data_IF_314152847454
#
_entry.id   IF_314152847454
#
_cell.length_a   1.000
_cell.length_b   1.000
_cell.length_c   1.000
_cell.angle_alpha   90.00
_cell.angle_beta   90.00
_cell.angle_gamma   90.00
#
_symmetry.space_group_name_H-M   'P 1'
#
loop_
_entity.id
_entity.type
_entity.pdbx_description
1 polymer ?
#
# COMPACT_ATOMS: atom_id res chain seq x y z
N UNK A 1 -15.91 -11.98 -31.66
CA UNK A 1 -14.59 -12.72 -31.33
C UNK A 1 -13.71 -12.39 -32.59
N UNK A 2 -13.83 -12.65 -34.01
CA UNK A 2 -12.76 -12.16 -34.95
C UNK A 2 -12.26 -10.71 -34.86
N UNK A 3 -13.60 -9.98 -34.95
CA UNK A 3 -12.89 -8.39 -35.04
C UNK A 3 -12.38 -8.01 -33.92
N UNK A 4 -12.05 -8.77 -32.65
CA UNK A 4 -11.34 -8.54 -31.35
C UNK A 4 -10.01 -8.80 -31.99
N UNK A 5 -9.34 -9.80 -32.95
CA UNK A 5 -8.20 -9.72 -32.85
C UNK A 5 -7.44 -9.10 -34.28
N UNK A 6 -8.38 -8.53 -35.00
CA UNK A 6 -8.00 -7.28 -35.71
C UNK A 6 -7.97 -5.77 -35.65
N UNK A 7 -8.80 -5.11 -34.90
CA UNK A 7 -8.87 -3.68 -34.28
C UNK A 7 -7.24 -2.86 -33.66
N UNK A 8 -7.44 -1.83 -33.66
CA UNK A 8 -6.38 -1.21 -33.10
C UNK A 8 -6.11 -1.39 -31.19
N UNK A 9 -4.73 -1.32 -30.95
CA UNK A 9 -4.62 -2.16 -29.76
C UNK A 9 -5.63 -1.18 -28.49
N UNK A 10 -5.77 -0.21 -28.79
CA UNK A 10 -6.59 -0.02 -27.19
C UNK A 10 -8.17 -0.63 -27.40
N UNK A 11 -8.73 -0.78 -28.46
CA UNK A 11 -9.82 -1.36 -28.96
C UNK A 11 -9.62 -2.71 -28.21
N UNK A 12 -8.53 -3.35 -28.95
CA UNK A 12 -8.33 -4.80 -28.70
C UNK A 12 -8.16 -5.20 -27.32
N UNK A 13 -7.79 -4.32 -26.22
CA UNK A 13 -7.45 -4.40 -24.85
C UNK A 13 -8.93 -4.61 -24.23
N UNK A 14 -9.86 -3.77 -24.67
CA UNK A 14 -11.10 -3.62 -24.00
C UNK A 14 -11.53 -5.03 -24.31
N UNK A 15 -11.69 -5.34 -25.72
CA UNK A 15 -12.88 -6.03 -26.29
C UNK A 15 -11.89 -7.06 -25.52
N UNK A 16 -10.98 -7.40 -24.96
CA UNK A 16 -9.97 -8.41 -24.81
C UNK A 16 -10.52 -8.86 -22.76
N UNK A 17 -10.48 -7.37 -22.10
CA UNK A 17 -11.42 -7.84 -21.30
C UNK A 17 -12.78 -8.02 -20.90
N UNK A 18 -13.23 -7.31 -21.54
CA UNK A 18 -14.81 -7.76 -21.79
C UNK A 18 -15.29 -8.81 -22.59
N UNK A 19 -14.93 -9.36 -23.32
CA UNK A 19 -15.06 -10.99 -23.41
C UNK A 19 -14.17 -11.93 -22.73
N UNK A 20 -13.27 -11.68 -22.01
CA UNK A 20 -12.91 -12.71 -20.80
C UNK A 20 -13.79 -12.59 -19.86
N UNK A 21 -14.08 -11.08 -19.77
CA UNK A 21 -15.03 -11.15 -18.27
C UNK A 21 -16.74 -11.89 -18.67
N UNK A 22 -16.82 -11.75 -19.74
CA UNK A 22 -18.73 -11.84 -20.02
C UNK A 22 -18.52 -13.69 -21.18
N UNK A 23 -17.38 -14.07 -21.11
CA UNK A 23 -17.86 -15.44 -22.19
C UNK A 23 -16.53 -15.83 -22.02
N UNK A 24 -15.89 -16.55 -21.05
CA UNK A 24 -13.86 -16.71 -20.77
C UNK A 24 -13.86 -17.88 -21.89
N UNK A 25 -15.10 -19.22 -21.52
CA UNK A 25 -14.45 -20.40 -22.16
C UNK A 25 -14.81 -20.46 -23.90
N UNK A 26 -15.88 -19.86 -24.25
CA UNK A 26 -16.20 -19.38 -25.30
C UNK A 26 -14.68 -18.63 -26.19
N UNK A 27 -14.19 -17.84 -25.94
CA UNK A 27 -13.42 -16.66 -25.95
C UNK A 27 -11.77 -17.37 -26.01
N UNK A 28 -12.01 -18.46 -25.02
CA UNK A 28 -10.75 -19.04 -24.58
C UNK A 28 -10.47 -19.58 -25.97
N UNK A 29 -11.48 -21.21 -26.26
CA UNK A 29 -11.26 -21.43 -27.28
C UNK A 29 -11.52 -21.63 -28.68
N UNK A 30 -11.87 -19.48 -28.73
CA UNK A 30 -11.51 -18.98 -29.93
C UNK A 30 -9.86 -18.69 -30.30
N UNK A 31 -9.36 -18.26 -29.08
CA UNK A 31 -7.82 -18.08 -28.81
C UNK A 31 -7.11 -18.71 -29.23
N UNK A 32 -7.21 -20.58 -28.61
CA UNK A 32 -6.32 -21.58 -28.78
C UNK A 32 -6.88 -21.68 -30.60
N UNK A 33 -7.73 -21.88 -31.20
CA UNK A 33 -8.28 -22.03 -32.91
C UNK A 33 -6.91 -21.29 -33.19
N UNK A 34 -6.88 -19.89 -33.11
CA UNK A 34 -6.84 -18.66 -33.77
C UNK A 34 -4.95 -19.01 -33.70
N UNK A 35 -4.24 -19.74 -32.71
CA UNK A 35 -3.07 -20.03 -32.15
C UNK A 35 -2.41 -18.68 -31.18
N UNK A 36 -3.60 -18.09 -30.71
CA UNK A 36 -2.81 -16.89 -29.72
C UNK A 36 -1.90 -17.75 -28.54
N UNK A 37 -1.30 -16.32 -28.31
CA UNK A 37 0.20 -16.61 -27.31
C UNK A 37 -0.02 -15.33 -26.56
N UNK A 38 0.46 -14.89 -25.56
CA UNK A 38 1.31 -14.05 -25.35
C UNK A 38 2.01 -13.30 -25.54
N UNK A 39 2.57 -11.95 -25.94
CA UNK A 39 3.48 -12.07 -26.54
C UNK A 39 4.13 -10.36 -25.39
N UNK A 40 5.43 -10.16 -24.97
CA UNK A 40 6.10 -9.14 -24.11
C UNK A 40 5.92 -8.29 -24.53
N UNK A 41 5.74 -7.63 -25.91
CA UNK A 41 5.72 -6.10 -26.50
C UNK A 41 3.78 -5.88 -26.04
N UNK A 42 3.51 -7.03 -25.57
CA UNK A 42 1.65 -6.35 -26.28
C UNK A 42 0.97 -6.06 -24.44
N UNK A 43 -0.31 -5.19 -24.51
CA UNK A 43 -0.64 -4.49 -23.35
C UNK A 43 -0.79 -5.76 -22.38
N UNK A 44 -0.02 -5.24 -20.94
CA UNK A 44 -0.49 -6.32 -19.77
C UNK A 44 -2.04 -6.68 -19.97
N UNK A 45 -2.81 -6.02 -20.04
CA UNK A 45 -4.42 -6.37 -19.54
C UNK A 45 -4.62 -6.60 -20.81
N UNK A 46 -4.37 -6.98 -22.05
CA UNK A 46 -4.47 -8.28 -22.94
C UNK A 46 -4.39 -9.51 -22.86
N UNK A 47 -3.03 -9.56 -22.35
CA UNK A 47 -2.33 -10.45 -21.85
C UNK A 47 -2.92 -11.63 -20.65
N UNK A 48 -3.40 -10.68 -20.00
CA UNK A 48 -4.18 -10.95 -18.36
C UNK A 48 -5.29 -11.69 -18.76
N UNK A 49 -5.92 -10.90 -19.34
CA UNK A 49 -7.16 -11.14 -20.07
C UNK A 49 -7.45 -12.37 -20.77
N UNK A 50 -6.65 -12.48 -22.13
CA UNK A 50 -6.05 -13.86 -23.09
C UNK A 50 -5.80 -14.63 -22.17
N UNK A 51 -4.90 -14.68 -21.36
CA UNK A 51 -4.24 -15.72 -20.25
C UNK A 51 -5.82 -16.59 -19.77
N UNK A 52 -5.99 -15.74 -19.01
CA UNK A 52 -7.40 -15.94 -18.00
C UNK A 52 -8.53 -16.69 -19.12
N UNK A 53 -8.93 -16.26 -20.14
CA UNK A 53 -9.84 -16.75 -21.06
C UNK A 53 -9.25 -18.27 -21.59
N UNK A 54 -7.87 -18.35 -22.13
CA UNK A 54 -7.27 -19.57 -22.45
C UNK A 54 -7.21 -20.94 -21.51
N UNK A 55 -7.24 -20.66 -20.04
CA UNK A 55 -7.05 -21.28 -18.94
C UNK A 55 -8.82 -21.34 -18.64
N UNK A 56 -9.59 -20.58 -18.40
CA UNK A 56 -10.64 -21.30 -18.56
C UNK A 56 -11.42 -22.44 -19.74
N UNK A 57 -10.76 -22.05 -21.27
CA UNK A 57 -11.10 -23.10 -22.01
C UNK A 57 -10.20 -24.41 -21.97
N UNK A 58 -9.75 -24.45 -20.52
CA UNK A 58 -8.70 -25.37 -21.15
C UNK A 58 -8.40 -26.17 -19.53
N UNK A 59 -9.67 -26.42 -18.62
CA UNK A 59 -9.98 -26.80 -17.23
C UNK A 59 -9.49 -28.86 -17.13
N UNK A 60 -9.64 -29.43 -18.81
CA UNK A 60 -9.92 -30.35 -18.71
C UNK A 60 -8.41 -31.08 -18.82
N UNK A 61 -6.86 -30.06 -19.41
CA UNK A 61 -5.50 -30.05 -19.51
C UNK A 61 -5.06 -29.75 -18.68
N UNK A 62 -4.00 -30.82 -19.11
CA UNK A 62 -2.75 -30.57 -17.43
C UNK A 62 -2.20 -29.14 -17.23
N UNK A 63 -1.99 -28.35 -16.26
CA UNK A 63 -1.02 -27.35 -16.75
C UNK A 63 0.27 -27.57 -17.37
N UNK A 64 0.76 -28.26 -17.60
CA UNK A 64 2.17 -28.81 -18.46
C UNK A 64 1.82 -28.36 -20.14
N UNK A 65 0.82 -28.33 -20.29
CA UNK A 65 0.07 -28.84 -21.94
C UNK A 65 0.01 -27.07 -22.19
N UNK A 66 -0.36 -26.47 -21.06
CA UNK A 66 -1.13 -24.93 -21.86
C UNK A 66 0.04 -24.23 -21.00
N UNK A 67 1.33 -24.38 -20.48
CA UNK A 67 2.19 -23.47 -19.36
C UNK A 67 3.38 -22.85 -20.58
N UNK A 68 3.05 -22.64 -21.93
CA UNK A 68 3.38 -22.11 -22.90
C UNK A 68 2.43 -21.04 -23.65
N UNK A 69 1.12 -21.12 -23.06
CA UNK A 69 -0.07 -20.47 -23.81
C UNK A 69 -0.46 -19.37 -23.13
N UNK A 70 0.25 -19.02 -21.99
CA UNK A 70 -0.83 -17.78 -20.77
C UNK A 70 0.88 -17.64 -20.10
N UNK A 71 0.20 -16.68 -19.33
CA UNK A 71 1.61 -16.01 -18.95
C UNK A 71 1.68 -16.59 -17.31
N UNK A 72 2.74 -16.28 -17.12
CA UNK A 72 3.49 -17.24 -15.41
C UNK A 72 2.81 -16.98 -14.11
N UNK A 73 2.83 -15.59 -13.75
CA UNK A 73 1.37 -15.54 -13.10
C UNK A 73 0.21 -15.92 -12.75
N UNK A 74 -0.56 -16.29 -14.15
CA UNK A 74 -1.61 -16.78 -14.56
C UNK A 74 -1.63 -18.51 -14.11
N UNK A 75 -0.45 -19.05 -14.51
CA UNK A 75 -0.09 -20.23 -14.19
C UNK A 75 -0.24 -20.66 -12.68
N UNK A 76 0.43 -19.65 -11.67
CA UNK A 76 0.85 -19.66 -10.07
C UNK A 76 -1.40 -19.91 -9.86
N UNK A 77 -1.81 -18.81 -10.47
CA UNK A 77 -3.17 -18.40 -9.45
C UNK A 77 -4.33 -19.71 -10.17
N UNK A 78 -3.87 -20.20 -11.33
CA UNK A 78 -4.61 -21.49 -11.79
C UNK A 78 -4.18 -22.53 -10.87
N UNK A 79 -2.66 -23.00 -11.34
CA UNK A 79 -2.19 -24.02 -10.15
C UNK A 79 -3.31 -23.60 -8.51
N UNK A 80 -3.11 -22.82 -8.14
CA UNK A 80 -3.08 -22.48 -6.39
C UNK A 80 -5.30 -22.58 -6.55
N UNK A 81 -5.62 -22.64 -7.51
CA UNK A 81 -7.20 -22.43 -7.95
C UNK A 81 -8.08 -24.06 -7.98
N UNK A 82 -6.49 -25.41 -8.94
CA UNK A 82 -6.41 -26.42 -8.79
C UNK A 82 -6.53 -27.37 -7.34
N UNK A 83 -6.31 -26.33 -6.12
CA UNK A 83 -5.21 -27.43 -4.77
C UNK A 83 -4.70 -27.47 -4.87
N UNK A 84 -3.51 -26.84 -5.76
CA UNK A 84 -1.97 -26.48 -5.48
C UNK A 84 -1.34 -27.84 -5.59
N UNK A 85 -1.53 -28.91 -6.17
CA UNK A 85 -0.94 -29.91 -6.36
C UNK A 85 0.83 -29.32 -6.25
N UNK A 86 1.46 -30.40 -6.05
CA UNK A 86 2.96 -30.17 -6.20
C UNK A 86 3.64 -30.09 -7.36
N UNK A 87 3.26 -31.19 -8.26
CA UNK A 87 3.47 -30.90 -9.62
C UNK A 87 3.01 -29.68 -10.35
N UNK A 88 1.22 -29.25 -9.93
CA UNK A 88 0.74 -27.84 -10.57
C UNK A 88 2.03 -26.74 -10.54
N UNK A 89 2.31 -26.83 -9.20
CA UNK A 89 3.05 -25.58 -8.31
C UNK A 89 4.19 -25.63 -8.96
N UNK A 90 5.02 -26.81 -9.28
CA UNK A 90 6.39 -26.66 -10.02
C UNK A 90 6.26 -26.35 -10.99
N UNK A 91 5.26 -26.69 -11.81
CA UNK A 91 5.23 -26.11 -13.22
C UNK A 91 5.14 -24.41 -13.46
N UNK A 92 4.38 -23.96 -12.26
CA UNK A 92 4.00 -22.60 -12.38
C UNK A 92 5.41 -21.73 -11.90
N UNK A 93 6.13 -22.84 -11.12
CA UNK A 93 7.59 -21.91 -10.69
C UNK A 93 8.55 -22.06 -11.42
N UNK A 94 8.11 -23.16 -12.56
CA UNK A 94 9.37 -22.87 -13.44
C UNK A 94 9.17 -21.86 -14.81
N UNK A 95 8.24 -21.84 -15.15
CA UNK A 95 7.63 -20.72 -15.46
C UNK A 95 7.86 -19.08 -15.02
N UNK A 96 8.16 -19.60 -13.65
CA UNK A 96 8.05 -17.98 -13.03
C UNK A 96 9.78 -17.99 -12.73
N UNK A 97 10.58 -18.93 -12.62
CA UNK A 97 11.70 -19.29 -12.63
C UNK A 97 12.51 -18.74 -14.33
N UNK A 98 11.77 -19.20 -15.21
CA UNK A 98 12.31 -18.46 -16.52
C UNK A 98 11.78 -16.42 -16.67
N UNK A 99 11.09 -16.44 -16.00
CA UNK A 99 11.01 -15.03 -15.64
C UNK A 99 11.79 -14.14 -15.05
N UNK A 100 12.44 -14.51 -13.96
CA UNK A 100 13.24 -14.64 -12.64
C UNK A 100 14.72 -14.46 -13.35
N UNK A 101 15.08 -15.23 -14.63
CA UNK A 101 16.38 -15.54 -14.99
C UNK A 101 16.96 -14.01 -16.02
N UNK A 102 16.10 -13.03 -16.48
CA UNK A 102 16.46 -12.35 -16.60
C UNK A 102 17.46 -11.05 -16.41
N UNK A 103 18.58 -11.06 -17.27
CA UNK A 103 19.77 -9.86 -17.12
C UNK A 103 19.57 -8.46 -17.41
N UNK A 104 19.00 -8.41 -18.29
CA UNK A 104 18.64 -6.65 -18.86
C UNK A 104 18.58 -6.02 -17.64
N UNK A 105 19.32 -4.82 -17.97
CA UNK A 105 19.54 -3.34 -16.93
C UNK A 105 18.86 -2.73 -17.54
N UNK A 106 17.80 -2.84 -16.70
CA UNK A 106 16.57 -1.23 -16.70
C UNK A 106 16.86 0.32 -15.73
N UNK A 107 17.48 0.95 -15.88
CA UNK A 107 17.66 2.18 -15.13
C UNK A 107 16.83 2.52 -14.51
N UNK A 108 15.93 2.08 -13.19
CA UNK A 108 15.25 3.10 -12.53
C UNK A 108 15.11 4.21 -12.27
N UNK A 109 14.19 5.06 -12.89
CA UNK A 109 14.27 6.33 -12.72
C UNK A 109 14.27 7.38 -11.84
N UNK A 110 15.09 7.93 -11.23
CA UNK A 110 15.59 9.35 -9.99
C UNK A 110 14.22 9.81 -10.13
N UNK A 111 13.18 10.17 -10.97
CA UNK A 111 12.51 11.46 -11.12
C UNK A 111 11.05 10.82 -10.72
N UNK A 112 11.06 9.61 -11.00
CA UNK A 112 10.02 8.74 -10.75
C UNK A 112 9.74 7.58 -9.42
N UNK A 113 8.63 7.86 -8.77
CA UNK A 113 8.22 6.65 -7.87
C UNK A 113 7.03 6.18 -8.51
N UNK A 114 6.95 4.53 -8.73
CA UNK A 114 5.77 3.63 -8.58
C UNK A 114 5.47 3.07 -7.94
N UNK A 115 4.32 3.04 -7.79
CA UNK A 115 3.82 1.97 -6.76
C UNK A 115 2.47 1.80 -7.15
N UNK A 116 2.28 0.15 -6.79
CA UNK A 116 1.25 -1.02 -7.39
C UNK A 116 0.74 -1.10 -5.70
N UNK A 117 -0.55 -0.50 -6.35
CA UNK A 117 -2.08 -0.49 -5.19
C UNK A 117 -3.01 -1.90 -5.73
N UNK A 118 -2.92 -2.61 -4.38
CA UNK A 118 -3.79 -3.69 -4.63
C UNK A 118 -5.35 -3.47 -3.39
N UNK A 119 -6.45 -3.76 -4.46
CA UNK A 119 -7.96 -3.86 -3.98
C UNK A 119 -8.35 -5.06 -4.67
N UNK A 120 -8.46 -6.05 -3.73
CA UNK A 120 -9.20 -7.24 -3.92
C UNK A 120 -8.50 -7.78 -5.22
N UNK A 121 -8.77 -8.40 -6.13
CA UNK A 121 -7.92 -9.00 -7.75
C UNK A 121 -7.89 -8.05 -8.29
N UNK A 122 -7.94 -6.56 -8.22
CA UNK A 122 -7.56 -5.33 -9.24
C UNK A 122 -6.52 -4.89 -8.49
N UNK A 123 -5.30 -4.28 -9.67
CA UNK A 123 -4.25 -3.54 -9.09
C UNK A 123 -4.23 -2.48 -9.84
N UNK A 124 -3.99 -1.27 -9.15
CA UNK A 124 -3.48 0.09 -10.19
C UNK A 124 -2.08 0.50 -10.07
N UNK A 125 -1.55 0.67 -10.63
CA UNK A 125 -0.41 1.59 -10.85
C UNK A 125 -0.57 2.58 -10.81
N UNK A 126 0.40 3.44 -9.76
CA UNK A 126 0.58 4.88 -9.69
C UNK A 126 1.93 5.66 -10.46
N UNK A 127 2.51 6.80 -10.35
CA UNK A 127 3.42 7.10 -10.89
C UNK A 127 3.20 8.25 -10.85
N UNK A 128 3.88 8.75 -9.50
CA UNK A 128 4.80 10.01 -8.96
C UNK A 128 6.08 11.25 -8.66
N UNK A 129 6.06 12.53 -8.72
CA UNK A 129 7.27 12.94 -8.85
C UNK A 129 7.96 11.71 -8.12
N UNK A 130 9.46 11.74 -7.81
CA UNK A 130 10.48 10.99 -6.64
C UNK A 130 10.36 12.28 -5.78
N UNK A 131 10.69 11.97 -4.35
CA UNK A 131 10.79 13.45 -3.80
C UNK A 131 12.65 13.37 -3.46
N UNK A 132 13.14 12.69 -3.88
CA UNK A 132 14.49 12.03 -3.88
C UNK A 132 15.44 12.76 -5.21
N UNK A 133 14.31 13.39 -5.83
CA UNK A 133 14.99 13.96 -7.27
C UNK A 133 14.66 15.56 -7.40
N UNK A 134 13.99 15.59 -5.89
CA UNK A 134 13.64 17.58 -5.80
C UNK A 134 14.95 18.18 -4.77
N UNK A 135 15.30 18.97 -5.43
CA UNK A 135 16.21 20.40 -4.76
C UNK A 135 15.17 21.26 -3.91
N UNK A 136 16.01 22.37 -3.66
CA UNK A 136 15.39 22.84 -2.08
C UNK A 136 14.43 24.03 -3.08
N UNK A 137 14.63 24.42 -3.85
CA UNK A 137 14.67 25.47 -4.78
C UNK A 137 13.14 25.12 -5.41
N UNK A 138 13.28 23.51 -5.82
CA UNK A 138 12.28 22.81 -6.43
C UNK A 138 10.89 22.37 -5.38
N UNK A 139 11.34 22.25 -4.18
CA UNK A 139 10.70 22.11 -2.92
C UNK A 139 9.63 23.25 -2.85
N UNK A 140 10.47 24.82 -2.88
CA UNK A 140 9.91 25.93 -3.03
C UNK A 140 8.35 26.46 -3.52
N UNK A 141 9.03 25.71 -5.01
CA UNK A 141 8.30 26.23 -6.49
C UNK A 141 6.94 24.82 -6.70
N UNK A 142 7.28 23.72 -5.75
CA UNK A 142 6.10 22.93 -5.49
C UNK A 142 4.89 23.24 -5.24
N UNK A 143 4.96 24.86 -4.41
CA UNK A 143 3.67 25.64 -4.17
C UNK A 143 2.84 25.90 -5.22
N UNK A 144 3.23 25.73 -6.60
CA UNK A 144 2.60 26.06 -7.72
C UNK A 144 2.05 25.24 -8.55
N UNK A 145 0.29 25.39 -9.10
CA UNK A 145 -0.25 24.37 -9.44
C UNK A 145 0.30 24.05 -11.03
N UNK A 146 1.09 25.09 -11.60
CA UNK A 146 1.55 24.33 -13.07
C UNK A 146 2.27 23.69 -13.26
N UNK A 147 3.67 24.24 -12.28
CA UNK A 147 5.04 23.72 -11.97
C UNK A 147 4.75 22.06 -11.38
N UNK A 148 3.65 21.84 -10.38
CA UNK A 148 3.24 20.65 -10.04
C UNK A 148 2.53 19.87 -11.04
N UNK A 149 2.13 20.18 -12.25
CA UNK A 149 1.20 19.50 -13.12
C UNK A 149 2.47 19.52 -13.87
N UNK A 150 3.65 19.78 -14.48
CA UNK A 150 4.27 19.37 -15.27
C UNK A 150 5.20 18.39 -14.65
N UNK A 151 5.66 18.52 -13.21
CA UNK A 151 6.05 17.62 -12.19
C UNK A 151 6.08 16.01 -12.79
N UNK A 152 4.34 16.18 -12.43
CA UNK A 152 3.65 15.31 -12.58
C UNK A 152 3.74 14.57 -14.05
N UNK A 153 3.26 15.29 -14.67
CA UNK A 153 3.77 14.79 -16.08
C UNK A 153 4.93 14.35 -16.53
N UNK A 154 5.46 14.89 -16.39
CA UNK A 154 7.50 14.35 -16.43
C UNK A 154 7.28 13.24 -15.88
N UNK A 155 6.82 12.88 -14.61
CA UNK A 155 7.13 11.46 -13.74
C UNK A 155 6.41 10.65 -14.36
N UNK A 156 5.17 10.39 -14.87
CA UNK A 156 4.59 10.05 -15.55
C UNK A 156 4.83 9.32 -16.92
N UNK A 157 5.22 10.33 -17.94
CA UNK A 157 6.57 9.80 -19.01
C UNK A 157 7.43 9.23 -18.87
N UNK A 158 8.21 9.54 -17.33
CA UNK A 158 9.38 8.84 -17.41
C UNK A 158 8.98 7.36 -16.64
N UNK A 159 8.26 7.32 -16.06
CA UNK A 159 7.85 6.01 -15.25
C UNK A 159 7.45 5.14 -16.15
N UNK A 160 5.87 5.71 -17.07
CA UNK A 160 5.55 4.79 -18.02
C UNK A 160 6.27 3.90 -18.92
N UNK A 161 7.61 4.96 -19.72
CA UNK A 161 7.99 4.75 -20.34
C UNK A 161 9.34 3.47 -19.97
N UNK A 162 9.52 3.68 -18.60
CA UNK A 162 10.27 2.77 -17.17
C UNK A 162 9.80 1.51 -17.51
N UNK A 163 8.75 1.60 -17.47
CA UNK A 163 7.69 0.09 -17.00
C UNK A 163 7.23 -0.43 -18.54
N UNK A 164 7.19 0.27 -19.40
CA UNK A 164 7.34 -0.57 -21.08
C UNK A 164 8.57 -0.71 -21.45
N UNK A 165 9.94 -0.39 -20.95
CA UNK A 165 10.91 -0.66 -21.69
C UNK A 165 11.04 -2.23 -20.67
N UNK A 166 10.70 -2.33 -19.27
CA UNK A 166 11.32 -3.12 -18.37
C UNK A 166 10.32 -4.61 -18.90
N UNK A 167 9.29 -3.83 -18.79
CA UNK A 167 8.50 -5.19 -19.87
C UNK A 167 8.56 -5.76 -21.02
N UNK A 168 8.97 -5.10 -21.54
CA UNK A 168 9.55 -5.59 -23.13
C UNK A 168 10.48 -6.26 -23.13
N UNK A 169 11.63 -5.62 -22.43
CA UNK A 169 12.27 -6.47 -22.08
C UNK A 169 12.32 -7.83 -20.84
N UNK A 170 11.43 -7.96 -20.40
CA UNK A 170 11.17 -9.46 -19.83
C UNK A 170 10.51 -8.98 -18.29
N UNK A 171 10.50 -7.92 -17.86
CA UNK A 171 10.05 -7.87 -16.35
C UNK A 171 8.58 -8.04 -16.00
N UNK A 172 7.83 -8.89 -16.39
CA UNK A 172 6.78 -9.15 -16.60
C UNK A 172 5.50 -8.98 -15.59
N UNK A 173 6.09 -9.68 -14.83
CA UNK A 173 6.09 -9.71 -13.13
C UNK A 173 5.81 -8.22 -12.11
N UNK A 174 7.11 -7.89 -12.60
CA UNK A 174 7.72 -6.88 -11.84
C UNK A 174 6.01 -5.72 -10.72
N UNK A 175 5.11 -5.38 -11.59
CA UNK A 175 4.03 -4.86 -11.41
C UNK A 175 2.74 -5.85 -10.65
N UNK A 176 3.05 -7.08 -10.49
CA UNK A 176 2.40 -7.84 -10.73
C UNK A 176 2.33 -8.24 -8.83
N UNK A 177 1.26 -8.43 -8.20
CA UNK A 177 0.54 -8.79 -7.07
C UNK A 177 -0.01 -10.55 -7.05
N UNK A 178 0.88 -11.30 -5.94
CA UNK A 178 1.05 -12.44 -6.21
C UNK A 178 0.08 -12.40 -4.68
N UNK A 179 -0.99 -13.38 -4.57
CA UNK A 179 -1.62 -13.94 -3.53
C UNK A 179 -0.89 -14.70 -2.28
N UNK A 180 -1.01 -14.05 -0.84
CA UNK A 180 -0.39 -14.70 0.07
C UNK A 180 -0.70 -16.31 0.05
N UNK A 181 -1.77 -16.84 -0.29
CA UNK A 181 -2.42 -18.68 -0.37
C UNK A 181 -1.18 -18.79 -1.34
N UNK A 182 -1.02 -18.58 -2.43
CA UNK A 182 0.11 -19.00 -3.16
C UNK A 182 1.27 -18.98 -2.85
N UNK A 183 2.19 -17.76 -2.49
CA UNK A 183 3.27 -17.60 -1.47
C UNK A 183 3.37 -18.94 -0.36
N UNK A 184 2.39 -19.16 0.33
CA UNK A 184 2.59 -20.13 1.24
C UNK A 184 2.64 -21.69 0.75
N UNK A 185 1.64 -22.09 0.07
CA UNK A 185 1.49 -22.75 -0.80
C UNK A 185 2.83 -23.31 -1.57
N UNK A 186 3.65 -22.38 -2.28
CA UNK A 186 5.29 -22.43 -2.76
C UNK A 186 5.97 -22.91 -1.59
N UNK A 187 5.91 -22.10 -0.37
CA UNK A 187 7.22 -22.22 0.77
C UNK A 187 6.35 -23.95 1.15
N UNK A 188 5.82 -24.20 1.53
CA UNK A 188 4.87 -25.45 1.93
C UNK A 188 5.29 -26.51 0.98
N UNK A 189 5.09 -26.78 -0.31
CA UNK A 189 5.06 -27.55 -1.31
C UNK A 189 6.36 -27.41 -2.24
N UNK A 190 6.78 -26.55 -2.26
CA UNK A 190 8.06 -26.31 -3.15
C UNK A 190 9.31 -25.42 -2.50
N UNK A 191 9.25 -25.80 -1.57
CA UNK A 191 10.45 -24.85 -0.58
C UNK A 191 11.68 -24.86 -1.25
N UNK A 192 12.29 -26.04 -2.08
CA UNK A 192 13.85 -26.29 -2.70
C UNK A 192 13.88 -24.95 -3.70
N UNK A 193 12.22 -24.76 -4.51
CA UNK A 193 12.18 -24.02 -5.35
C UNK A 193 12.59 -22.01 -4.54
N UNK A 194 11.26 -22.08 -3.70
CA UNK A 194 11.41 -21.12 -2.86
C UNK A 194 13.35 -21.02 -2.20
N UNK A 195 13.78 -21.69 -1.81
CA UNK A 195 15.35 -21.75 -1.41
C UNK A 195 16.02 -20.70 -2.21
N UNK A 196 16.23 -21.28 -3.97
CA UNK A 196 16.66 -20.98 -4.82
C UNK A 196 16.52 -19.54 -5.24
N UNK A 197 15.00 -19.39 -5.35
CA UNK A 197 15.30 -17.74 -5.44
C UNK A 197 14.83 -16.68 -4.44
N UNK A 198 15.78 -17.64 -2.90
CA UNK A 198 15.95 -16.62 -1.51
C UNK A 198 17.70 -16.77 -2.08
N UNK A 199 18.67 -17.39 -2.59
CA UNK A 199 19.65 -17.58 -2.61
C UNK A 199 20.68 -16.62 -2.85
N UNK A 200 21.30 -16.21 -2.13
CA UNK A 200 21.84 -14.99 -1.73
C UNK A 200 21.35 -14.08 -0.99
N UNK A 201 20.40 -14.59 0.61
CA UNK A 201 20.11 -13.71 1.43
C UNK A 201 20.90 -12.92 2.62
N UNK A 202 21.59 -14.43 2.84
CA UNK A 202 22.74 -14.30 3.46
C UNK A 202 23.87 -13.29 3.52
N UNK A 203 24.01 -13.32 2.45
CA UNK A 203 24.56 -12.08 1.56
C UNK A 203 24.45 -12.03 0.80
N UNK A 204 23.72 -10.26 0.71
CA UNK A 204 22.81 -9.84 -0.46
C UNK A 204 23.43 -9.40 -2.26
N UNK A 205 23.27 -10.50 -2.79
CA UNK A 205 23.46 -10.72 -4.29
C UNK A 205 23.47 -9.59 -5.27
N UNK A 206 23.74 -9.29 -6.10
CA UNK A 206 23.03 -8.86 -7.10
C UNK A 206 22.00 -9.61 -8.15
N UNK A 207 22.29 -10.63 -8.49
CA UNK A 207 21.18 -11.52 -8.46
C UNK A 207 19.81 -11.89 -7.70
N UNK A 208 20.38 -11.42 -6.53
CA UNK A 208 18.86 -11.59 -5.57
C UNK A 208 18.21 -10.06 -5.82
N UNK A 209 18.76 -9.06 -6.10
CA UNK A 209 18.49 -7.93 -5.74
C UNK A 209 17.74 -7.77 -7.67
N UNK A 210 18.22 -8.44 -8.57
CA UNK A 210 17.73 -8.63 -9.89
C UNK A 210 15.95 -9.36 -9.59
N UNK A 211 16.11 -10.45 -9.22
CA UNK A 211 15.12 -11.15 -9.06
C UNK A 211 13.90 -10.31 -8.23
N UNK A 212 14.52 -10.12 -7.03
CA UNK A 212 13.62 -9.24 -6.43
C UNK A 212 13.39 -7.78 -7.21
N UNK A 213 13.31 -7.38 -8.04
CA UNK A 213 13.15 -6.23 -8.95
C UNK A 213 12.43 -6.95 -10.10
N UNK A 214 12.33 -8.25 -10.68
CA UNK A 214 11.56 -8.73 -11.41
C UNK A 214 10.47 -8.82 -11.32
N UNK A 215 10.21 -9.33 -9.51
CA UNK A 215 8.81 -9.98 -9.26
C UNK A 215 8.79 -9.37 -7.95
N UNK A 216 9.07 -8.12 -7.37
CA UNK A 216 8.21 -7.36 -6.44
C UNK A 216 7.35 -8.14 -5.57
N UNK A 217 6.23 -8.33 -6.52
CA UNK A 217 4.90 -8.71 -5.63
C UNK A 217 5.11 -9.97 -4.78
N UNK A 218 5.69 -10.71 -5.78
CA UNK A 218 5.93 -12.28 -5.71
C UNK A 218 6.70 -12.34 -3.94
N UNK A 219 8.17 -11.49 -4.18
CA UNK A 219 8.73 -11.24 -2.98
C UNK A 219 8.36 -10.49 -1.59
N UNK A 220 7.21 -9.82 -1.61
CA UNK A 220 6.37 -9.28 -0.66
C UNK A 220 5.50 -10.13 -0.45
N UNK A 221 4.90 -11.41 -1.33
CA UNK A 221 3.91 -12.45 -0.78
C UNK A 221 4.49 -13.24 -0.06
N UNK A 222 6.32 -13.82 -0.52
CA UNK A 222 6.77 -14.59 0.08
C UNK A 222 7.33 -14.15 1.64
N UNK A 223 7.45 -12.36 1.84
CA UNK A 223 8.06 -12.24 2.82
C UNK A 223 6.69 -12.16 4.42
N UNK A 224 5.71 -11.96 3.60
CA UNK A 224 4.60 -12.35 4.64
C UNK A 224 4.06 -13.54 5.11
N UNK A 225 4.71 -14.78 4.22
CA UNK A 225 4.34 -15.79 4.11
C UNK A 225 5.63 -16.44 5.54
N UNK A 226 6.94 -16.04 4.97
CA UNK A 226 7.78 -16.36 5.58
C UNK A 226 7.94 -16.07 7.24
N UNK A 227 7.72 -14.62 7.25
CA UNK A 227 7.26 -13.80 8.73
C UNK A 227 6.52 -14.89 9.46
N UNK A 228 5.45 -15.38 9.20
CA UNK A 228 4.43 -16.37 9.48
C UNK A 228 4.96 -18.08 10.18
N UNK A 229 5.87 -18.50 9.13
CA UNK A 229 6.26 -19.52 8.91
C UNK A 229 7.74 -20.07 9.32
N UNK A 230 8.84 -18.87 9.29
CA UNK A 230 9.69 -19.19 9.37
C UNK A 230 10.58 -17.93 9.59
N UNK A 231 10.35 -16.62 10.85
CA UNK A 231 10.21 -15.60 11.21
C UNK A 231 11.76 -14.79 10.92
N UNK A 232 13.05 -15.49 11.22
CA UNK A 232 14.10 -15.21 11.07
C UNK A 232 14.82 -14.61 9.42
N UNK A 233 13.55 -15.82 8.63
CA UNK A 233 14.20 -15.64 7.28
C UNK A 233 13.17 -14.87 6.38
N UNK A 234 11.86 -14.46 7.09
CA UNK A 234 11.19 -13.44 6.80
C UNK A 234 11.60 -11.65 7.25
N UNK A 235 12.37 -11.80 8.52
CA UNK A 235 12.60 -10.67 8.98
C UNK A 235 14.26 -9.65 8.03
N UNK A 236 14.96 -10.96 7.63
CA UNK A 236 16.22 -10.82 6.70
C UNK A 236 15.50 -10.58 5.17
N UNK A 237 14.61 -10.81 4.80
CA UNK A 237 14.15 -10.65 3.54
C UNK A 237 13.24 -9.54 3.10
N UNK A 238 12.35 -8.81 4.86
CA UNK A 238 11.88 -7.66 4.75
C UNK A 238 12.93 -6.56 4.76
N UNK A 239 14.43 -6.67 5.41
CA UNK A 239 15.57 -5.74 5.33
C UNK A 239 15.74 -5.27 3.65
N UNK A 240 16.20 -5.95 3.34
CA UNK A 240 16.55 -6.66 1.55
C UNK A 240 15.36 -5.83 0.91
N UNK A 241 14.14 -6.73 1.25
CA UNK A 241 12.86 -5.45 0.28
C UNK A 241 13.05 -4.53 0.56
N UNK A 242 12.94 -3.92 1.77
CA UNK A 242 13.19 -2.22 2.63
C UNK A 242 14.35 -1.45 1.67
N UNK A 243 15.39 -2.22 1.44
CA UNK A 243 16.57 -1.24 0.99
C UNK A 243 16.47 -1.35 -0.44
N UNK A 244 16.29 -2.65 -1.19
CA UNK A 244 16.36 -2.81 -2.72
C UNK A 244 15.19 -2.73 -3.32
N UNK A 245 14.17 -3.30 -2.79
CA UNK A 245 12.91 -2.93 -4.11
C UNK A 245 12.44 -1.50 -4.65
N UNK A 246 12.79 -0.79 -5.72
CA UNK A 246 12.15 -0.05 -6.59
C UNK A 246 10.69 0.34 -6.52
N UNK A 247 10.02 -0.79 -6.64
CA UNK A 247 8.46 -0.51 -7.28
C UNK A 247 7.69 -0.65 -5.25
N UNK A 248 7.44 0.19 -5.00
CA UNK A 248 6.67 0.04 -4.01
C UNK A 248 5.17 -0.63 -3.97
N UNK A 249 5.10 -1.43 -3.31
CA UNK A 249 3.88 -1.63 -2.89
C UNK A 249 2.63 -1.10 -1.43
N UNK A 250 1.53 -0.60 -2.00
CA UNK A 250 1.21 -0.22 -1.26
C UNK A 250 -0.03 -0.81 -1.14
N UNK A 251 -0.84 -0.78 0.42
CA UNK A 251 -1.89 -1.18 0.85
C UNK A 251 -2.96 0.33 1.52
N UNK A 252 -3.64 -0.68 2.72
CA UNK A 252 -4.90 0.24 3.15
C UNK A 252 -3.76 1.84 3.51
N UNK A 253 -4.58 3.04 2.94
CA UNK A 253 -4.54 4.35 2.94
C UNK A 253 -3.06 4.80 2.36
N UNK A 254 -2.97 4.09 1.32
CA UNK A 254 -1.24 4.16 0.61
C UNK A 254 0.00 3.81 1.52
N UNK A 255 -0.39 2.97 2.65
CA UNK A 255 0.89 2.47 3.41
C UNK A 255 1.77 1.42 2.95
N UNK A 256 3.14 1.59 3.24
CA UNK A 256 3.93 0.62 2.70
C UNK A 256 3.61 -0.85 2.87
N UNK A 257 3.15 -1.65 1.72
CA UNK A 257 3.07 -2.93 2.32
C UNK A 257 3.72 -3.40 3.32
N UNK A 258 5.23 -3.44 3.55
CA UNK A 258 6.09 -4.01 4.55
C UNK A 258 6.01 -3.03 5.61
N UNK A 259 5.10 -2.11 5.92
CA UNK A 259 5.00 -1.81 6.71
C UNK A 259 3.73 -2.65 7.82
N UNK A 260 2.80 -2.54 6.66
CA UNK A 260 1.71 -3.48 7.12
C UNK A 260 1.59 -4.69 7.40
N UNK A 261 2.61 -5.62 6.78
CA UNK A 261 2.87 -6.88 6.75
C UNK A 261 3.20 -7.56 8.42
N UNK A 262 3.83 -6.26 8.69
CA UNK A 262 4.69 -6.63 10.58
C UNK A 262 3.57 -6.33 11.00
N UNK A 263 2.31 -6.05 11.06
CA UNK A 263 0.81 -6.37 11.46
C UNK A 263 0.06 -7.48 11.71
N UNK A 264 0.22 -7.32 10.54
CA UNK A 264 -0.66 -8.77 10.04
C UNK A 264 -0.42 -10.31 9.90
N UNK A 265 0.82 -10.75 10.28
CA UNK A 265 1.57 -11.48 11.15
C UNK A 265 1.57 -11.86 11.68
N UNK A 266 1.25 -13.72 12.81
CA UNK A 266 1.51 -13.71 14.04
C UNK A 266 2.38 -13.41 14.79
N UNK A 267 2.73 -13.03 15.86
CA UNK A 267 3.78 -12.73 16.87
C UNK A 267 4.48 -13.71 17.02
N UNK A 268 5.63 -13.27 17.01
CA UNK A 268 7.08 -13.95 17.42
C UNK A 268 8.50 -13.01 17.57
N UNK A 269 9.32 -13.20 18.35
CA UNK A 269 10.54 -12.55 18.80
C UNK A 269 11.29 -12.02 17.87
N UNK A 270 11.35 -12.44 16.93
CA UNK A 270 11.97 -11.77 15.39
C UNK A 270 10.82 -10.76 15.27
N UNK A 271 9.50 -11.29 15.06
CA UNK A 271 8.36 -10.00 14.66
C UNK A 271 8.27 -9.22 15.51
N UNK A 272 8.67 -9.13 16.67
CA UNK A 272 8.09 -7.99 17.73
C UNK A 272 9.50 -6.90 17.93
N UNK A 273 10.80 -7.64 17.61
CA UNK A 273 11.68 -6.87 17.60
C UNK A 273 11.97 -5.69 16.38
N UNK A 274 11.00 -6.47 15.50
CA UNK A 274 10.63 -5.96 13.90
C UNK A 274 9.98 -4.55 14.28
N UNK A 275 8.85 -4.68 14.66
CA UNK A 275 8.04 -3.86 15.68
C UNK A 275 8.79 -2.55 16.57
N UNK A 276 9.22 -3.35 17.36
CA UNK A 276 10.33 -2.33 17.98
C UNK A 276 10.93 -1.20 16.99
N UNK A 277 11.89 -1.71 16.19
CA UNK A 277 12.71 -1.26 15.66
C UNK A 277 11.66 0.08 14.98
N UNK A 278 11.05 -0.05 14.12
CA UNK A 278 9.96 0.50 13.22
C UNK A 278 9.25 1.53 14.55
N UNK A 279 9.15 1.55 15.83
CA UNK A 279 8.31 2.37 16.23
C UNK A 279 9.33 3.17 17.09
N UNK A 280 10.36 2.86 16.94
CA UNK A 280 11.94 3.74 17.55
C UNK A 280 11.92 5.54 16.65
N UNK A 281 12.60 6.34 17.14
CA UNK A 281 12.55 7.55 16.84
C UNK A 281 13.37 7.59 16.03
N UNK A 282 14.37 6.93 15.71
CA UNK A 282 15.15 6.88 14.22
C UNK A 282 14.39 6.84 12.49
N UNK A 283 13.08 5.38 12.76
CA UNK A 283 12.36 5.57 12.40
C UNK A 283 10.84 6.07 11.80
N UNK A 284 10.51 6.98 13.05
CA UNK A 284 9.39 8.31 12.98
C UNK A 284 9.89 9.23 13.34
N UNK A 285 10.51 9.83 12.16
CA UNK A 285 11.46 11.30 12.70
C UNK A 285 10.13 12.50 12.91
N UNK A 286 8.69 12.01 12.21
CA UNK A 286 8.00 13.16 12.63
C UNK A 286 6.14 12.52 13.08
N UNK A 287 5.39 13.50 13.06
CA UNK A 287 4.00 13.15 13.52
C UNK A 287 3.31 12.34 12.23
N UNK A 288 3.80 12.48 11.29
CA UNK A 288 3.25 11.57 10.02
C UNK A 288 3.35 10.09 9.98
N UNK A 289 5.12 10.04 10.38
CA UNK A 289 5.50 8.57 10.52
C UNK A 289 4.79 8.38 11.79
N UNK A 290 4.42 8.53 12.53
CA UNK A 290 4.11 7.99 13.55
C UNK A 290 2.31 7.76 13.69
N UNK A 291 1.72 8.34 12.92
CA UNK A 291 0.65 8.31 12.29
C UNK A 291 0.01 6.94 11.27
N UNK A 292 1.07 7.00 10.59
CA UNK A 292 1.09 5.92 9.33
C UNK A 292 1.71 4.63 10.31
N UNK A 293 1.94 4.71 11.16
CA UNK A 293 2.46 3.38 11.90
C UNK A 293 1.40 3.15 13.40
N UNK A 294 0.74 3.95 13.14
CA UNK A 294 -0.84 3.63 14.47
C UNK A 294 -1.57 3.22 13.09
N UNK A 295 -1.64 3.60 12.18
CA UNK A 295 -2.49 3.17 10.98
C UNK A 295 -2.34 1.30 10.79
N UNK A 296 -1.39 1.73 10.15
CA UNK A 296 -0.92 0.39 10.08
C UNK A 296 -1.06 -1.01 10.98
N UNK A 297 -1.07 -0.34 12.01
CA UNK A 297 -1.21 -1.16 13.57
C UNK A 297 -2.81 -1.20 13.81
N UNK A 298 -3.27 -0.47 13.77
CA UNK A 298 -5.18 -0.47 13.29
C UNK A 298 -5.62 -1.37 12.77
N UNK A 299 -5.39 -0.81 11.31
CA UNK A 299 -6.08 -1.57 9.72
C UNK A 299 -5.79 -3.10 10.35
N UNK A 300 -4.05 -3.69 10.57
CA UNK A 300 -4.26 -4.73 10.64
C UNK A 300 -3.89 -5.58 11.76
N UNK A 301 -4.82 -4.98 12.84
CA UNK A 301 -4.73 -5.63 14.28
C UNK A 301 -3.83 -5.80 15.35
N UNK A 302 -3.08 -5.10 15.04
CA UNK A 302 -2.01 -4.91 15.88
C UNK A 302 -2.28 -3.82 17.19
N UNK A 303 -3.61 -3.34 17.34
CA UNK A 303 -3.89 -2.24 18.20
C UNK A 303 -3.65 -2.96 19.59
N UNK A 304 -3.67 -4.21 20.27
CA UNK A 304 -3.53 -4.52 21.05
C UNK A 304 -1.60 -4.17 21.75
N UNK A 305 -0.91 -4.63 20.94
CA UNK A 305 0.56 -4.05 21.04
C UNK A 305 0.63 -3.11 20.89
N UNK A 306 0.43 -1.68 20.44
CA UNK A 306 0.22 -0.77 20.20
C UNK A 306 -0.24 0.18 21.96
N UNK A 307 -1.14 -0.39 22.18
CA UNK A 307 -1.55 0.29 23.51
C UNK A 307 -0.54 -0.58 24.79
N UNK A 308 0.29 -1.42 24.01
CA UNK A 308 1.06 -2.20 25.66
C UNK A 308 2.44 -1.45 25.46
N UNK A 309 2.88 -0.76 24.05
CA UNK A 309 3.92 0.28 23.93
C UNK A 309 3.84 1.67 24.14
N UNK A 310 2.50 1.76 24.10
CA UNK A 310 1.87 3.54 24.83
C UNK A 310 2.34 3.51 26.08
N UNK A 311 1.64 2.18 26.90
CA UNK A 311 1.78 2.11 28.43
C UNK A 311 2.68 2.04 28.55
N UNK A 312 3.66 1.34 28.22
CA UNK A 312 5.67 1.28 28.52
C UNK A 312 5.76 2.44 28.24
N UNK A 313 5.56 3.60 27.36
CA UNK A 313 6.34 5.12 27.08
C UNK A 313 5.80 5.48 27.98
N UNK A 314 4.19 5.93 28.93
CA UNK A 314 4.03 6.46 29.61
C UNK A 314 4.86 6.77 30.79
N UNK A 315 5.48 5.57 31.39
CA UNK A 315 5.90 5.17 32.74
C UNK A 315 7.82 5.00 32.47
N UNK A 316 8.17 5.30 31.02
CA UNK A 316 9.55 5.77 30.83
C UNK A 316 10.35 6.55 31.47
N UNK A 317 11.35 6.23 31.99
CA UNK A 317 11.80 7.25 32.45
C UNK A 317 12.17 8.66 31.87
N UNK A 318 12.56 8.10 30.12
CA UNK A 318 13.10 9.26 29.27
C UNK A 318 11.79 10.48 28.91
N UNK A 319 12.06 11.36 28.81
CA UNK A 319 11.10 12.50 28.74
C UNK A 319 10.20 12.26 27.14
N UNK A 320 11.19 12.03 26.53
CA UNK A 320 11.13 11.83 24.56
C UNK A 320 10.04 10.60 25.12
N UNK A 321 10.19 9.80 25.38
CA UNK A 321 9.18 8.34 25.39
C UNK A 321 7.69 9.06 26.05
N UNK A 322 7.72 9.37 27.11
CA UNK A 322 6.63 9.95 27.57
C UNK A 322 5.99 10.98 26.86
N UNK A 323 6.58 11.56 26.06
CA UNK A 323 5.46 12.51 25.03
C UNK A 323 5.18 12.40 23.84
N UNK A 324 5.87 11.11 23.43
CA UNK A 324 5.51 10.11 21.98
C UNK A 324 3.98 9.35 22.82
N UNK A 325 4.07 8.70 23.95
CA UNK A 325 2.99 8.32 24.42
C UNK A 325 1.55 9.22 24.31
N UNK A 326 2.20 10.60 24.48
CA UNK A 326 1.15 11.64 24.66
C UNK A 326 0.13 11.97 23.57
N UNK A 327 1.45 11.79 22.38
CA UNK A 327 1.22 12.32 20.89
C UNK A 327 0.54 10.67 20.51
N UNK A 328 0.36 9.84 20.41
CA UNK A 328 0.40 8.66 20.00
C UNK A 328 -1.19 8.57 20.71
N UNK A 329 -1.77 8.39 21.74
CA UNK A 329 -2.70 8.74 22.50
C UNK A 329 -3.91 9.59 21.64
N UNK A 330 -3.20 10.42 20.92
CA UNK A 330 -3.93 11.60 19.78
C UNK A 330 -4.35 10.94 18.30
N UNK A 331 -3.64 9.38 17.67
CA UNK A 331 -4.02 8.61 16.70
C UNK A 331 -4.88 7.88 17.07
N UNK A 332 -5.03 7.64 18.62
CA UNK A 332 -5.84 6.09 18.50
C UNK A 332 -7.52 6.19 17.85
N UNK A 333 -8.07 5.49 17.46
CA UNK A 333 -9.20 5.11 17.20
C UNK A 333 -10.19 5.76 18.22
N UNK A 334 -11.23 7.04 18.27
CA UNK A 334 -12.56 7.14 18.73
C UNK A 334 -13.36 6.38 19.37
N UNK A 335 -13.94 5.86 19.89
CA UNK A 335 -15.03 4.90 20.29
C UNK A 335 -16.44 5.65 20.50
N UNK A 336 -17.60 5.13 21.02
CA UNK A 336 -18.68 5.79 21.09
C UNK A 336 -18.85 6.49 22.51
N UNK A 337 -18.01 5.90 22.92
CA UNK A 337 -18.36 6.31 24.70
C UNK A 337 -17.36 7.54 24.97
N UNK A 338 -16.10 8.41 23.68
CA UNK A 338 -15.56 9.25 23.28
C UNK A 338 -16.12 10.73 23.77
N UNK A 339 -15.86 11.56 24.56
CA UNK A 339 -16.24 12.68 24.64
C UNK A 339 -15.50 13.65 23.96
N UNK A 340 -15.70 14.83 23.19
CA UNK A 340 -14.47 15.81 22.40
C UNK A 340 -14.60 16.86 23.99
N UNK A 341 -13.24 16.58 24.11
CA UNK A 341 -12.70 18.07 25.27
C UNK A 341 -11.96 19.08 24.14
N UNK A 342 -12.96 20.24 24.27
CA UNK A 342 -12.33 21.57 23.55
C UNK A 342 -11.50 22.33 24.64
N UNK A 343 -10.19 22.69 24.16
CA UNK A 343 -9.46 23.49 24.59
C UNK A 343 -9.84 24.49 25.39
N UNK A 344 -9.99 24.78 26.60
CA UNK A 344 -10.06 26.10 27.61
C UNK A 344 -9.05 26.49 27.71
N UNK A 345 -8.75 27.86 27.92
CA UNK A 345 -7.41 28.72 28.28
C UNK A 345 -6.11 28.14 27.47
N UNK A 346 -4.94 28.72 27.94
CA UNK A 346 -4.54 28.78 27.05
C UNK A 346 -3.08 28.28 28.49
N UNK A 347 -2.02 27.16 27.56
CA UNK A 347 -1.44 25.62 28.20
C UNK A 347 -0.08 26.55 28.12
N UNK A 348 0.94 25.82 28.97
CA UNK A 348 2.10 26.37 29.63
C UNK A 348 3.45 25.57 29.64
N UNK A 349 4.36 25.28 28.85
CA UNK A 349 5.38 24.78 28.42
C UNK A 349 5.24 23.50 28.01
N UNK A 350 5.67 22.97 26.87
CA UNK A 350 6.35 21.64 25.76
C UNK A 350 4.98 20.69 26.16
N UNK A 351 5.02 20.34 27.85
CA UNK A 351 3.74 19.17 27.77
C UNK A 351 2.47 19.30 27.41
N UNK A 352 1.87 20.74 28.08
CA UNK A 352 0.97 21.05 27.77
C UNK A 352 0.51 21.03 26.63
N UNK A 353 1.25 21.83 25.63
CA UNK A 353 1.20 21.76 24.08
C UNK A 353 1.11 20.27 23.65
N UNK A 354 1.68 19.29 23.68
CA UNK A 354 1.67 17.97 23.63
C UNK A 354 0.17 17.25 23.56
N UNK A 355 -0.62 17.64 24.96
CA UNK A 355 -1.42 17.33 25.61
C UNK A 355 -2.74 18.15 24.45
N UNK A 356 -2.60 19.01 24.35
CA UNK A 356 -3.68 19.92 23.90
C UNK A 356 -3.63 19.42 22.27
N UNK A 357 -2.73 19.24 21.15
CA UNK A 357 -2.53 18.73 20.41
C UNK A 357 -2.86 17.29 19.99
N UNK A 358 -2.58 16.53 21.13
CA UNK A 358 -2.96 14.92 21.26
C UNK A 358 -4.67 15.01 21.40
N UNK A 359 -5.26 16.08 21.81
CA UNK A 359 -6.63 15.95 22.09
C UNK A 359 -7.57 16.74 20.88
N UNK A 360 -6.76 17.66 20.21
CA UNK A 360 -6.96 18.70 19.12
C UNK A 360 -7.54 17.89 18.05
N UNK A 361 -6.25 16.78 17.73
CA UNK A 361 -5.96 15.70 16.47
C UNK A 361 -7.30 14.72 17.06
N UNK A 362 -7.37 14.03 18.24
CA UNK A 362 -8.43 13.09 18.75
C UNK A 362 -9.72 13.65 18.33
N UNK A 363 -10.20 14.80 18.88
CA UNK A 363 -11.74 15.44 18.69
C UNK A 363 -11.73 15.87 17.10
N UNK A 364 -10.80 15.66 16.16
CA UNK A 364 -10.88 15.61 14.60
C UNK A 364 -11.00 14.76 14.07
N UNK A 365 -10.25 13.27 14.71
CA UNK A 365 -11.10 11.93 14.42
C UNK A 365 -12.30 11.80 14.48
N UNK A 366 -13.00 12.41 16.40
CA UNK A 366 -14.31 11.70 16.03
C UNK A 366 -15.15 12.57 15.08
N UNK A 367 -14.90 14.13 14.95
CA UNK A 367 -15.63 14.69 14.10
C UNK A 367 -15.45 14.20 12.57
N UNK A 368 -14.45 13.76 11.94
CA UNK A 368 -14.33 13.24 10.69
C UNK A 368 -15.24 12.08 10.50
N UNK A 369 -15.65 10.96 11.67
CA UNK A 369 -15.92 9.90 11.81
C UNK A 369 -17.38 10.45 11.89
N UNK A 370 -18.32 11.14 13.18
CA UNK A 370 -19.29 11.98 12.98
C UNK A 370 -20.51 12.33 11.85
N UNK A 371 -19.19 12.79 11.06
CA UNK A 371 -19.96 13.87 10.05
C UNK A 371 -19.82 12.78 8.50
N UNK A 372 -18.71 11.53 8.57
CA UNK A 372 -19.25 10.35 7.53
C UNK A 372 -20.21 9.34 8.08
N UNK A 373 -20.72 9.48 9.35
CA UNK A 373 -21.66 8.83 9.62
C UNK A 373 -23.11 9.60 9.44
N UNK A 374 -23.07 10.85 9.35
CA UNK A 374 -23.72 11.82 9.19
C UNK A 374 -24.50 11.95 7.39
N UNK A 375 -23.26 11.75 7.01
CA UNK A 375 -23.59 11.75 5.34
C UNK A 375 -23.87 10.29 4.80
N UNK A 376 -23.82 9.08 5.48
CA UNK A 376 -24.50 7.79 5.37
C UNK A 376 -25.97 8.02 5.27
N UNK A 377 -26.67 8.28 7.10
CA UNK A 377 -27.77 8.18 7.81
C UNK A 377 -28.72 9.57 6.77
N UNK A 378 -28.11 10.53 5.99
CA UNK A 378 -28.87 11.37 5.81
C UNK A 378 -30.09 11.19 5.02
N UNK A 379 -31.15 11.64 5.17
CA UNK A 379 -32.44 11.34 4.42
C UNK A 379 -32.64 12.27 3.57
N UNK A 380 -32.51 13.34 3.11
CA UNK A 380 -32.28 14.52 1.88
C UNK A 380 -31.05 14.43 1.16
N UNK A 381 -30.98 15.07 0.14
CA UNK A 381 -29.69 15.38 -1.03
C UNK A 381 -29.17 16.58 0.14
N UNK A 382 -29.66 17.42 0.59
CA UNK A 382 -28.85 18.84 0.87
C UNK A 382 -28.12 18.51 2.31
N UNK A 383 -28.90 17.69 3.33
CA UNK A 383 -27.93 16.56 4.17
C UNK A 383 -26.90 16.62 4.07
N UNK A 384 -27.32 15.60 2.76
CA UNK A 384 -25.73 14.28 2.95
C UNK A 384 -24.83 15.47 2.06
N UNK A 385 -24.96 16.46 1.16
CA UNK A 385 -24.01 16.96 0.40
C UNK A 385 -23.61 17.72 1.58
N UNK A 386 -24.09 18.80 2.36
CA UNK A 386 -23.68 19.49 3.47
C UNK A 386 -22.42 18.68 4.54
N UNK A 387 -22.60 16.83 5.67
CA UNK A 387 -21.87 16.72 5.83
C UNK A 387 -20.90 15.85 5.28
N UNK A 388 -20.79 15.95 3.55
CA UNK A 388 -20.01 15.34 2.74
C UNK A 388 -18.72 16.44 3.08
N UNK A 389 -19.21 17.64 2.43
CA UNK A 389 -18.20 18.89 2.83
C UNK A 389 -17.65 18.89 3.64
N UNK A 390 -18.44 18.52 5.29
CA UNK A 390 -18.16 19.08 6.49
C UNK A 390 -16.92 17.97 6.72
N UNK A 391 -16.96 16.52 6.38
CA UNK A 391 -16.28 15.49 6.36
C UNK A 391 -14.75 15.60 6.18
N UNK A 392 -15.19 16.19 4.79
CA UNK A 392 -13.56 16.32 3.74
C UNK A 392 -12.94 17.66 4.63
N UNK A 393 -13.25 18.40 5.33
CA UNK A 393 -12.93 19.22 6.07
C UNK A 393 -11.93 18.95 7.53
N UNK A 394 -12.52 17.91 7.83
CA UNK A 394 -11.84 17.25 9.16
C UNK A 394 -11.49 15.36 8.83
N UNK A 395 -12.06 14.60 7.75
CA UNK A 395 -11.20 13.66 7.65
C UNK A 395 -9.41 13.69 7.63
N UNK A 396 -8.85 12.59 8.29
CA UNK A 396 -7.24 12.14 7.73
C UNK A 396 -6.91 10.80 7.58
N UNK A 397 -5.75 10.45 7.66
CA UNK A 397 -5.18 8.79 7.26
C UNK A 397 -6.35 7.93 7.67
N UNK A 398 -6.58 7.97 9.25
CA UNK A 398 -7.19 7.40 9.84
C UNK A 398 -8.71 7.09 9.38
N UNK A 399 -9.52 7.61 8.32
CA UNK A 399 -10.31 7.63 7.65
C UNK A 399 -10.77 5.93 6.85
N UNK A 400 -9.45 5.96 6.04
CA UNK A 400 -9.58 4.56 6.11
C UNK A 400 -9.52 3.10 6.36
N UNK A 401 -9.56 3.52 7.62
CA UNK A 401 -10.07 1.99 8.85
C UNK A 401 -11.38 1.90 8.95
N UNK A 402 -11.97 2.51 9.14
CA UNK A 402 -13.28 2.63 9.31
C UNK A 402 -14.70 2.94 7.86
N UNK A 403 -13.76 3.75 6.83
CA UNK A 403 -14.96 4.25 5.97
C UNK A 403 -15.78 3.46 5.49
N UNK A 404 -15.02 2.22 5.07
CA UNK A 404 -15.65 0.77 4.39
C UNK A 404 -17.06 -0.17 5.50
N UNK A 405 -15.80 0.12 6.49
CA UNK A 405 -17.24 -1.10 7.80
C UNK A 405 -18.25 0.04 7.99
N UNK A 406 -18.60 1.15 7.72
CA UNK A 406 -19.43 2.08 7.67
C UNK A 406 -20.66 2.05 7.07
N UNK A 407 -20.11 1.78 5.35
CA UNK A 407 -20.59 1.77 4.64
C UNK A 407 -21.25 0.61 4.55
N UNK A 408 -21.02 -0.62 5.22
CA UNK A 408 -21.07 -1.67 5.00
C UNK A 408 -22.20 -1.84 6.28
N UNK A 409 -22.06 -1.08 7.18
CA UNK A 409 -23.17 -0.87 8.44
C UNK A 409 -23.92 -0.31 8.18
N UNK A 410 -24.15 0.75 7.38
CA UNK A 410 -25.74 1.68 7.36
C UNK A 410 -26.24 1.68 5.41
N UNK A 411 -25.48 0.19 5.15
CA UNK A 411 -26.14 0.21 3.94
C UNK A 411 -27.89 0.58 3.66
N UNK A 412 -28.22 1.06 2.72
CA UNK A 412 -29.25 1.32 2.28
C UNK A 412 -30.04 0.70 1.08
N UNK A 413 -31.11 0.35 0.70
CA UNK A 413 -31.20 -0.58 -0.75
C UNK A 413 -31.88 1.02 -1.35
N UNK A 414 -31.79 1.95 -1.31
CA UNK A 414 -32.67 3.16 -1.66
C UNK A 414 -31.75 4.02 -2.98
N UNK A 415 -32.67 4.67 -3.75
CA UNK A 415 -31.93 5.59 -4.79
C UNK A 415 -30.78 6.51 -4.37
N UNK A 416 -31.13 7.29 -3.02
CA UNK A 416 -30.39 8.10 -1.85
C UNK A 416 -29.01 8.11 -2.03
N UNK A 417 -29.12 6.28 -1.46
CA UNK A 417 -27.99 5.59 -1.08
C UNK A 417 -26.97 5.41 -2.21
N UNK A 418 -27.72 4.96 -3.47
CA UNK A 418 -26.77 4.96 -4.72
C UNK A 418 -26.04 5.85 -5.44
N UNK A 419 -27.20 7.05 -4.83
CA UNK A 419 -26.05 8.45 -5.32
C UNK A 419 -25.48 8.85 -4.76
N UNK A 420 -25.38 8.70 -3.14
CA UNK A 420 -24.40 8.82 -2.27
C UNK A 420 -22.70 8.33 -2.75
N UNK A 421 -23.23 7.13 -3.13
CA UNK A 421 -22.02 6.24 -2.89
C UNK A 421 -21.78 6.16 -5.00
N UNK A 422 -21.99 6.93 -5.65
CA UNK A 422 -21.78 7.18 -7.07
C UNK A 422 -21.14 8.83 -6.84
N UNK A 423 -21.21 9.55 -5.72
CA UNK A 423 -20.60 10.89 -5.70
C UNK A 423 -19.65 10.64 -5.02
N UNK A 424 -19.57 9.44 -4.01
CA UNK A 424 -18.17 9.21 -3.42
C UNK A 424 -17.53 8.55 -4.40
N UNK A 425 -17.45 7.92 -5.21
CA UNK A 425 -16.72 7.22 -6.41
C UNK A 425 -16.48 8.23 -7.33
N UNK A 426 -17.34 9.25 -7.88
CA UNK A 426 -17.30 10.24 -8.33
C UNK A 426 -16.01 10.99 -8.32
N UNK A 427 -15.87 11.51 -6.94
CA UNK A 427 -15.35 12.63 -6.32
C UNK A 427 -13.99 11.28 -5.45
N UNK A 428 -13.55 10.68 -5.61
CA UNK A 428 -12.52 9.71 -5.19
C UNK A 428 -11.25 10.36 -4.65
N UNK A 429 -10.81 10.88 -5.78
CA UNK A 429 -9.64 12.20 -5.81
C UNK A 429 -9.54 13.13 -4.90
N UNK A 430 -10.80 13.87 -4.65
CA UNK A 430 -10.98 14.84 -3.65
C UNK A 430 -11.01 13.89 -2.23
N UNK A 431 -11.23 13.05 -2.22
CA UNK A 431 -11.36 12.25 -0.89
C UNK A 431 -10.15 11.55 -0.47
N UNK A 432 -9.27 11.31 -1.78
CA UNK A 432 -7.95 11.08 -1.58
C UNK A 432 -7.55 12.09 -0.93
N UNK A 433 -7.55 13.34 -2.01
CA UNK A 433 -6.36 14.81 -1.49
C UNK A 433 -6.98 15.12 -0.33
N UNK A 434 -7.95 15.20 0.14
CA UNK A 434 -8.47 15.55 1.84
C UNK A 434 -7.83 15.25 2.63
N UNK A 435 -8.13 13.45 2.27
CA UNK A 435 -6.95 12.72 3.50
C UNK A 435 -6.22 13.02 3.70
N UNK A 436 -5.56 13.39 2.47
CA UNK A 436 -3.76 12.99 2.50
C UNK A 436 -3.01 14.30 2.39
N UNK A 437 -3.83 15.19 2.34
CA UNK A 437 -3.77 16.95 2.00
C UNK A 437 -3.25 17.76 3.72
N UNK A 438 -3.94 17.00 4.63
CA UNK A 438 -4.14 17.66 5.69
C UNK A 438 -2.75 16.29 6.92
N UNK A 439 -2.32 15.75 5.96
CA UNK A 439 -1.26 15.50 7.05
C UNK A 439 0.30 16.30 6.49
N UNK A 440 0.43 16.86 7.30
CA UNK A 440 0.84 18.20 7.13
C UNK A 440 2.19 17.66 6.36
N UNK A 441 2.45 18.10 5.01
CA UNK A 441 4.01 18.16 4.32
C UNK A 441 4.29 19.26 4.76
N UNK A 442 5.77 18.99 5.66
CA UNK A 442 6.70 19.41 5.79
C UNK A 442 7.37 19.92 7.11
N UNK A 443 8.65 19.49 7.52
CA UNK A 443 9.91 19.82 7.90
C UNK A 443 9.71 19.83 9.27
N UNK A 444 8.74 19.45 9.91
CA UNK A 444 9.25 19.43 11.57
C UNK A 444 9.60 18.16 12.34
N UNK A 445 10.74 18.06 12.11
CA UNK A 445 10.82 16.56 12.91
C UNK A 445 10.92 16.74 14.27
N UNK A 446 10.09 15.69 14.60
CA UNK A 446 9.72 15.24 16.00
C UNK A 446 10.59 15.46 16.66
N UNK A 447 11.76 14.95 16.76
CA UNK A 447 12.98 15.11 17.38
C UNK A 447 12.88 16.54 18.23
N UNK A 448 12.54 17.50 17.40
CA UNK A 448 12.86 18.86 17.97
C UNK A 448 11.22 19.09 19.10
N UNK A 449 10.40 18.31 18.77
CA UNK A 449 8.61 18.50 19.78
C UNK A 449 9.20 17.55 21.00
N UNK A 450 9.82 16.35 20.32
CA UNK A 450 9.53 16.09 21.71
C UNK A 450 11.06 15.84 22.70
N UNK A 451 11.73 16.41 22.44
CA UNK A 451 13.17 16.98 23.33
C UNK A 451 13.00 18.27 23.21
N UNK A 452 11.68 19.05 23.27
CA UNK A 452 12.17 20.54 23.07
C UNK A 452 12.55 21.57 23.07
N UNK A 453 13.41 21.05 21.64
CA UNK A 453 13.81 21.81 21.16
C UNK A 453 13.08 22.92 20.07
N UNK A 454 12.19 22.85 19.52
CA UNK A 454 11.65 23.68 19.04
C UNK A 454 11.69 24.92 19.38
N UNK A 455 11.99 26.63 18.62
CA UNK A 455 11.77 27.73 18.91
C UNK A 455 10.49 27.45 19.38
N UNK A 456 9.81 28.41 20.87
CA UNK A 456 8.69 28.30 20.87
C UNK A 456 8.02 29.11 20.18
N UNK A 457 6.76 28.91 19.39
CA UNK A 457 5.44 29.55 18.88
C UNK A 457 5.28 30.57 19.59
N UNK A 458 4.98 30.78 21.04
CA UNK A 458 4.90 31.93 22.18
C UNK A 458 5.50 32.03 23.65
N UNK A 459 5.70 32.92 24.40
CA UNK A 459 6.93 32.83 25.32
C UNK A 459 6.15 31.96 25.76
N UNK A 460 5.37 31.44 26.34
CA UNK A 460 4.59 30.71 26.95
C UNK A 460 4.73 29.30 26.82
N UNK A 461 5.04 28.65 25.58
CA UNK A 461 5.41 27.34 25.26
C UNK A 461 7.09 27.08 25.76
N UNK A 462 7.70 27.91 26.30
CA UNK A 462 9.12 27.77 27.04
C UNK A 462 9.12 26.88 28.23
N UNK A 463 9.82 25.50 28.22
CA UNK A 463 10.13 24.62 29.53
C UNK A 463 11.30 25.63 30.34
N UNK A 464 10.76 26.12 31.62
CA UNK A 464 11.33 26.84 32.70
C UNK A 464 12.46 26.85 33.02
N UNK A 465 13.22 25.00 32.09
CA UNK A 465 14.13 24.69 32.43
C UNK A 465 15.19 24.50 31.52
N UNK A 466 14.85 25.31 30.58
CA UNK A 466 15.88 25.72 29.70
C UNK A 466 16.96 26.66 30.40
N UNK A 467 17.56 26.47 31.12
CA UNK A 467 18.86 26.91 31.63
C UNK A 467 19.92 25.62 31.36
N UNK A 468 20.10 25.31 30.55
CA UNK A 468 20.71 24.12 29.82
C UNK A 468 22.24 24.00 30.74
N UNK A 469 22.18 23.09 31.91
CA UNK A 469 23.19 22.62 32.15
C UNK A 469 23.98 21.77 31.50
N UNK A 470 24.33 21.61 30.31
CA UNK A 470 25.36 20.70 29.00
C UNK A 470 25.95 21.65 28.53
#
# INVERSE_FOLDING_TARGET
MQHALIVGEGHQTLAFMALAACSPEEFGHALLDAGWKPVSSENEYLRDAGSHAVLAASKKRSLAEIAELVEPWCLLDEAVGRGGSREDLEIAAQAIERALAWEGVSNFPAAARISVESVGKRHSISVNPSAQAMDEDDLFRFGDPDVRWERHQAARETGEAYLRDAKSAGAVMATRVVSLDAARMLIDRCPEVVSRWLDGLDEVTQALVSRINLAGGLFVALCEALLASNPPCGVQLWHVLKQHLRISFVGVGELDELLLLTFRVPDSNAVLQLREHLYSLPQNANDESYLEFVLAAVSQGGLSWLLSAIAADETAKEPFRRKRAISLQGFLPTDEMFKPEWRQGEYVGTWGAARVRAQETRNRAYQARYWWKSFLKAKDTISAFCSWHIFLTCADKMAWVWIDSDIEAYREDDELWRLKMLHMRLNASALKSAINEKSGKGSYLLDRHLIGWDSPEKWLAVDLQATLGY
#
